data_IF_136480233380
#
_entry.id   IF_136480233380
#
_cell.length_a   1.000
_cell.length_b   1.000
_cell.length_c   1.000
_cell.angle_alpha   90.00
_cell.angle_beta   90.00
_cell.angle_gamma   90.00
#
_symmetry.space_group_name_H-M   'P 1'
#
loop_
_entity.id
_entity.type
_entity.pdbx_description
1 polymer ?
#
# COMPACT_ATOMS: atom_id res chain seq x y z
N UNK A 1 9.47 10.09 23.82
CA UNK A 1 10.94 9.70 23.18
C UNK A 1 11.21 8.30 24.36
N UNK A 2 11.21 9.68 25.72
CA UNK A 2 12.02 9.15 26.79
C UNK A 2 11.82 7.10 26.70
N UNK A 3 10.54 6.32 26.52
CA UNK A 3 10.26 5.34 26.76
C UNK A 3 10.84 3.85 25.05
N UNK A 4 11.17 4.69 24.28
CA UNK A 4 11.30 3.96 22.99
C UNK A 4 12.70 4.93 22.05
N UNK A 5 13.60 4.06 22.48
CA UNK A 5 14.95 4.63 21.43
C UNK A 5 14.47 4.53 20.34
N UNK A 6 15.29 5.21 19.58
CA UNK A 6 15.16 6.03 18.04
C UNK A 6 13.88 6.65 17.28
N UNK A 7 12.65 6.91 18.37
CA UNK A 7 12.03 8.19 17.90
C UNK A 7 12.67 9.34 17.24
N UNK A 8 13.20 9.88 18.15
CA UNK A 8 14.17 11.26 17.39
C UNK A 8 15.11 11.05 15.96
N UNK A 9 15.42 9.81 15.97
CA UNK A 9 16.64 9.43 14.63
C UNK A 9 15.22 9.37 13.40
N UNK A 10 14.13 8.86 14.11
CA UNK A 10 13.35 8.35 12.83
C UNK A 10 12.48 9.65 12.35
N UNK A 11 12.57 10.66 13.31
CA UNK A 11 11.80 11.97 12.99
C UNK A 11 12.65 12.57 11.81
N UNK A 12 13.66 12.66 12.35
CA UNK A 12 14.64 13.59 11.79
C UNK A 12 15.06 13.15 9.90
N UNK A 13 15.34 11.92 10.36
CA UNK A 13 15.50 11.01 9.00
C UNK A 13 14.70 10.89 8.21
N UNK A 14 13.36 11.22 8.57
CA UNK A 14 12.39 11.31 7.61
C UNK A 14 11.68 12.66 6.86
N UNK A 15 12.62 13.49 7.85
CA UNK A 15 12.39 15.24 7.31
C UNK A 15 13.29 15.33 6.64
N UNK A 16 15.07 14.90 6.69
CA UNK A 16 16.28 14.58 5.96
C UNK A 16 16.01 14.22 4.49
N UNK A 17 15.74 12.82 4.68
CA UNK A 17 15.25 12.03 3.11
C UNK A 17 14.01 12.77 2.65
N UNK A 18 13.29 13.84 2.86
CA UNK A 18 12.65 14.56 2.11
C UNK A 18 13.24 15.97 2.09
N UNK A 19 14.19 16.02 2.14
CA UNK A 19 14.94 17.52 1.82
C UNK A 19 14.16 18.32 2.55
N UNK A 20 13.54 18.18 4.00
CA UNK A 20 13.15 19.33 4.63
C UNK A 20 14.16 19.84 5.43
N UNK A 21 14.52 21.44 5.72
CA UNK A 21 15.15 21.48 6.29
C UNK A 21 14.90 22.01 7.71
N UNK A 22 14.96 21.56 8.76
CA UNK A 22 14.90 22.02 10.54
C UNK A 22 15.61 23.50 10.46
N UNK A 23 14.91 24.25 11.05
CA UNK A 23 15.32 25.58 11.37
C UNK A 23 15.49 25.89 12.89
N UNK A 24 14.94 25.25 13.72
CA UNK A 24 15.08 24.90 15.08
C UNK A 24 14.33 23.86 15.36
N UNK A 25 14.75 23.46 17.04
CA UNK A 25 14.22 22.40 17.87
C UNK A 25 13.90 22.58 18.84
N UNK A 26 13.13 22.02 19.81
CA UNK A 26 12.62 22.44 21.04
C UNK A 26 11.87 20.86 21.78
N UNK A 27 12.93 20.08 22.69
CA UNK A 27 12.58 18.86 23.12
C UNK A 27 11.87 19.47 25.04
N UNK A 28 10.79 19.28 24.92
CA UNK A 28 10.49 19.37 26.61
C UNK A 28 10.91 18.72 27.57
N UNK A 29 10.86 18.78 28.58
CA UNK A 29 12.08 17.98 30.11
C UNK A 29 11.26 16.56 29.94
N UNK A 30 10.07 16.64 29.73
CA UNK A 30 9.48 15.46 29.69
C UNK A 30 9.87 14.25 28.73
N UNK A 31 10.61 14.71 27.58
CA UNK A 31 10.87 13.62 26.46
C UNK A 31 9.89 13.16 25.88
N UNK A 32 8.63 13.88 26.03
CA UNK A 32 6.96 13.26 25.59
C UNK A 32 7.02 13.78 24.07
N UNK A 33 7.44 14.91 23.66
CA UNK A 33 7.03 16.44 23.39
C UNK A 33 8.55 16.34 22.36
N UNK A 34 8.46 16.96 21.32
CA UNK A 34 9.25 17.47 20.48
C UNK A 34 8.66 18.27 19.24
N UNK A 35 9.07 19.93 19.12
CA UNK A 35 8.72 20.73 18.74
C UNK A 35 9.57 21.61 17.60
N UNK A 36 9.19 21.26 16.30
CA UNK A 36 10.19 21.61 14.96
C UNK A 36 10.19 23.13 14.50
N UNK A 37 10.91 23.74 13.56
CA UNK A 37 10.19 24.86 12.73
C UNK A 37 11.45 24.06 11.65
N UNK A 38 10.28 24.63 10.82
CA UNK A 38 10.39 24.56 9.33
C UNK A 38 9.95 25.30 8.43
N UNK A 39 10.79 25.88 7.46
CA UNK A 39 9.76 26.67 6.00
C UNK A 39 8.10 26.10 6.16
N UNK A 40 7.43 27.59 5.77
CA UNK A 40 6.06 27.10 5.78
C UNK A 40 5.59 26.34 4.39
N UNK A 41 6.78 26.38 3.57
CA UNK A 41 6.20 25.78 1.87
C UNK A 41 6.61 23.98 2.25
N UNK A 42 7.16 24.08 3.46
CA UNK A 42 7.59 22.70 3.61
C UNK A 42 6.06 21.91 4.26
N UNK A 43 5.07 22.61 4.70
CA UNK A 43 4.89 22.23 5.89
C UNK A 43 3.80 20.58 5.35
N UNK A 44 3.13 20.53 4.10
CA UNK A 44 2.34 19.67 3.84
C UNK A 44 3.22 18.30 3.41
N UNK A 45 4.58 18.71 2.61
CA UNK A 45 5.52 17.80 3.24
C UNK A 45 5.89 16.82 3.92
N UNK A 46 6.07 17.89 4.72
CA UNK A 46 6.94 17.41 6.18
C UNK A 46 5.42 16.35 7.53
N UNK A 47 4.45 17.03 6.92
CA UNK A 47 3.40 16.66 7.61
C UNK A 47 3.17 15.11 7.35
N UNK A 48 3.37 14.61 5.65
CA UNK A 48 2.94 13.44 4.87
C UNK A 48 4.07 12.47 5.49
N UNK A 49 5.61 13.09 5.48
CA UNK A 49 6.41 12.21 5.42
C UNK A 49 6.62 11.97 6.86
N UNK A 50 6.21 12.78 7.83
CA UNK A 50 6.24 12.11 9.12
C UNK A 50 5.07 11.00 9.25
N UNK A 51 3.67 11.25 9.01
CA UNK A 51 3.05 10.74 8.92
C UNK A 51 3.10 9.10 8.35
N UNK A 52 3.75 8.81 6.99
CA UNK A 52 4.00 8.08 6.11
C UNK A 52 5.60 7.13 7.33
N UNK A 53 6.51 8.04 7.74
CA UNK A 53 7.10 7.27 8.72
C UNK A 53 6.81 6.27 9.79
N UNK A 54 5.86 7.63 10.58
CA UNK A 54 5.46 7.11 12.13
C UNK A 54 4.24 6.40 11.81
N UNK A 55 3.78 6.28 11.03
CA UNK A 55 2.23 5.28 10.71
C UNK A 55 2.79 4.25 9.80
N UNK A 56 2.94 2.71 10.31
CA UNK A 56 2.45 1.77 9.59
C UNK A 56 0.94 1.60 9.41
N UNK A 57 0.81 2.38 8.21
CA UNK A 57 -0.42 1.96 7.29
C UNK A 57 0.16 1.15 6.23
N UNK A 58 -0.37 -0.16 6.21
CA UNK A 58 -0.10 -0.90 4.76
C UNK A 58 -0.43 -0.11 3.76
N UNK A 59 0.28 -0.07 2.76
CA UNK A 59 0.05 0.61 1.16
C UNK A 59 -1.00 0.07 0.32
N UNK A 60 -2.05 0.69 0.23
CA UNK A 60 -3.14 -0.30 -0.51
C UNK A 60 -2.74 -0.12 -2.14
N UNK A 61 -2.77 -1.52 -2.38
CA UNK A 61 -2.61 -1.70 -4.41
C UNK A 61 -3.91 -2.66 -4.59
N UNK A 62 -4.34 -1.85 -5.20
CA UNK A 62 -6.02 -2.56 -5.94
C UNK A 62 -5.16 -3.04 -7.60
N UNK A 63 -5.02 -4.08 -7.88
CA UNK A 63 -5.02 -5.31 -9.11
C UNK A 63 -5.52 -5.66 -9.79
N UNK A 64 -5.74 -5.77 -11.17
CA UNK A 64 -6.47 -6.20 -12.25
C UNK A 64 -5.54 -7.02 -12.84
N UNK A 65 -5.88 -8.56 -12.85
CA UNK A 65 -5.12 -9.95 -13.29
C UNK A 65 -5.83 -10.35 -14.59
N UNK A 66 -5.62 -10.15 -15.77
CA UNK A 66 -5.45 -10.46 -17.16
C UNK A 66 -4.84 -11.83 -17.53
N UNK A 67 -5.57 -12.78 -18.02
CA UNK A 67 -4.87 -14.18 -18.26
C UNK A 67 -4.85 -15.01 -16.97
N UNK A 68 -5.82 -15.07 -16.27
CA UNK A 68 -5.95 -15.91 -14.89
C UNK A 68 -6.59 -17.51 -15.47
N UNK A 69 -5.80 -17.92 -16.27
CA UNK A 69 -5.50 -19.49 -16.56
C UNK A 69 -4.44 -20.22 -16.19
N UNK A 70 -3.70 -21.11 -16.64
CA UNK A 70 -3.05 -22.09 -16.18
C UNK A 70 -2.05 -21.23 -15.44
N UNK A 71 -1.35 -20.31 -15.90
CA UNK A 71 -0.34 -19.32 -15.21
C UNK A 71 -0.73 -18.86 -14.46
N UNK A 72 -1.48 -17.70 -14.93
CA UNK A 72 -2.09 -16.72 -13.87
C UNK A 72 -2.88 -16.98 -12.82
N UNK A 73 -3.18 -18.45 -12.75
CA UNK A 73 -4.14 -18.94 -11.67
C UNK A 73 -2.90 -19.60 -10.80
N UNK A 74 -1.88 -19.80 -10.93
CA UNK A 74 -0.74 -20.12 -10.11
C UNK A 74 -0.36 -18.45 -8.81
N UNK A 75 -0.02 -17.86 -10.26
CA UNK A 75 0.10 -16.35 -9.33
C UNK A 75 -1.17 -15.96 -8.87
N UNK A 76 -2.44 -16.27 -9.10
CA UNK A 76 -3.40 -16.03 -7.66
C UNK A 76 -3.22 -16.85 -6.47
N UNK A 77 -2.94 -18.18 -6.79
CA UNK A 77 -2.55 -18.81 -5.58
C UNK A 77 -1.17 -18.43 -5.02
N UNK A 78 0.35 -18.02 -5.37
CA UNK A 78 1.41 -16.89 -5.24
C UNK A 78 0.64 -16.05 -4.14
N UNK A 79 0.09 -15.39 -4.86
CA UNK A 79 -0.44 -13.88 -4.13
C UNK A 79 -1.26 -13.85 -2.38
N UNK A 80 -2.00 -14.91 -2.99
CA UNK A 80 -3.22 -15.58 -1.44
C UNK A 80 -1.85 -16.07 -0.67
N UNK A 81 -0.97 -17.28 -0.89
CA UNK A 81 0.03 -17.77 -0.08
C UNK A 81 1.12 -16.61 0.64
N UNK A 82 1.25 -15.65 -0.33
CA UNK A 82 2.23 -14.75 0.42
C UNK A 82 1.34 -13.31 1.26
N UNK A 83 -0.14 -13.41 0.82
CA UNK A 83 -0.61 -12.04 1.27
C UNK A 83 0.09 -11.80 2.84
N UNK A 84 0.34 -12.44 3.55
CA UNK A 84 1.04 -12.70 5.02
C UNK A 84 2.05 -11.68 5.14
N UNK A 85 3.13 -12.04 4.22
CA UNK A 85 4.73 -11.80 3.50
C UNK A 85 4.32 -10.48 3.20
N UNK A 86 3.66 -10.61 2.10
CA UNK A 86 3.59 -8.76 1.43
C UNK A 86 3.25 -7.63 2.49
N UNK A 87 2.11 -8.15 3.23
CA UNK A 87 1.52 -7.21 4.32
C UNK A 87 2.74 -7.04 5.62
N UNK A 88 3.24 -8.28 5.73
CA UNK A 88 4.30 -7.82 6.99
C UNK A 88 5.58 -7.54 7.10
N UNK A 89 6.35 -8.06 5.64
CA UNK A 89 7.35 -7.45 5.47
C UNK A 89 8.15 -6.51 4.31
N UNK A 90 6.43 -6.28 3.09
CA UNK A 90 6.58 -5.20 2.22
C UNK A 90 5.79 -4.02 2.75
N UNK A 91 5.23 -4.07 3.31
CA UNK A 91 3.86 -2.70 4.00
C UNK A 91 2.87 -3.03 3.49
N UNK A 92 2.80 -4.04 2.32
CA UNK A 92 1.49 -4.11 1.01
C UNK A 92 0.46 -4.67 1.47
N UNK A 93 -0.71 -3.61 1.23
CA UNK A 93 -1.53 -4.60 0.64
C UNK A 93 -2.33 -4.61 -0.26
N UNK A 94 -1.98 -5.86 -1.15
CA UNK A 94 -2.17 -6.18 -2.36
C UNK A 94 -3.61 -6.72 -2.32
N UNK A 95 -4.64 -5.82 -3.23
CA UNK A 95 -6.40 -6.70 -3.32
C UNK A 95 -6.12 -6.56 -4.63
N UNK A 96 -6.95 -7.94 -5.18
CA UNK A 96 -7.30 -8.52 -6.24
C UNK A 96 -8.40 -7.91 -6.69
N UNK A 97 -8.81 -6.68 -7.42
CA UNK A 97 -10.46 -6.43 -7.76
C UNK A 97 -11.00 -6.58 -9.20
N UNK A 98 -9.70 -7.24 -9.89
CA UNK A 98 -10.69 -7.55 -11.00
C UNK A 98 -9.69 -9.05 -11.41
N UNK A 99 -9.88 -9.87 -12.22
CA UNK A 99 -9.44 -10.88 -12.84
C UNK A 99 -10.13 -11.07 -14.65
N UNK A 100 -9.45 -11.64 -15.44
CA UNK A 100 -9.96 -11.83 -16.94
C UNK A 100 -9.13 -13.14 -17.23
N UNK A 101 -9.83 -13.70 -17.91
CA UNK A 101 -9.30 -14.78 -19.36
C UNK A 101 -9.52 -14.36 -20.65
N UNK A 102 -9.84 -15.50 -21.50
CA UNK A 102 -9.83 -15.28 -23.44
C UNK A 102 -11.31 -15.26 -22.68
N UNK A 103 -12.13 -15.69 -22.35
CA UNK A 103 -13.92 -15.90 -22.33
C UNK A 103 -14.50 -14.64 -21.27
N UNK A 104 -14.06 -14.62 -20.14
CA UNK A 104 -14.84 -14.21 -19.67
C UNK A 104 -14.08 -12.92 -18.75
N UNK A 105 -14.48 -11.84 -17.77
CA UNK A 105 -13.94 -11.48 -16.74
C UNK A 105 -14.82 -10.61 -15.77
N UNK A 106 -14.45 -10.56 -14.77
CA UNK A 106 -14.97 -9.73 -13.84
C UNK A 106 -14.30 -8.58 -12.62
N UNK A 107 -15.05 -7.73 -12.38
CA UNK A 107 -14.67 -6.31 -12.00
C UNK A 107 -15.03 -6.37 -10.28
N UNK A 108 -14.89 -6.08 -9.43
CA UNK A 108 -15.18 -6.31 -8.00
C UNK A 108 -14.95 -4.83 -7.27
N UNK A 109 -16.03 -4.32 -6.83
CA UNK A 109 -15.41 -3.17 -5.66
C UNK A 109 -15.10 -3.37 -4.45
N UNK A 110 -14.96 -4.77 -4.34
CA UNK A 110 -14.48 -5.36 -3.27
C UNK A 110 -13.33 -6.85 -3.51
N UNK A 111 -12.57 -6.62 -2.73
CA UNK A 111 -11.26 -7.70 -3.11
C UNK A 111 -12.32 -8.96 -3.42
N UNK A 112 -11.69 -10.00 -4.63
CA UNK A 112 -12.04 -11.05 -5.14
C UNK A 112 -11.74 -12.02 -3.87
N UNK A 113 -12.29 -12.94 -3.47
CA UNK A 113 -11.84 -14.57 -2.64
C UNK A 113 -10.97 -15.08 -3.81
N UNK A 114 -9.73 -15.44 -3.99
CA UNK A 114 -8.92 -15.86 -4.34
C UNK A 114 -9.15 -17.70 -4.08
N UNK A 115 -9.88 -17.98 -3.03
CA UNK A 115 -10.13 -19.69 -3.01
C UNK A 115 -10.93 -20.26 -4.17
N UNK A 116 -12.38 -19.09 -4.15
CA UNK A 116 -13.10 -19.71 -5.27
C UNK A 116 -12.91 -18.54 -6.52
N UNK A 117 -11.88 -17.96 -6.82
CA UNK A 117 -11.77 -17.27 -8.04
C UNK A 117 -12.45 -17.74 -9.31
N UNK A 118 -11.91 -18.83 -9.31
CA UNK A 118 -12.29 -19.47 -10.68
C UNK A 118 -13.76 -19.98 -11.14
N UNK A 119 -14.26 -20.17 -10.10
CA UNK A 119 -15.86 -20.41 -10.17
C UNK A 119 -16.72 -19.26 -10.76
N UNK A 120 -16.12 -18.24 -9.25
CA UNK A 120 -17.04 -17.15 -9.87
C UNK A 120 -16.26 -16.23 -11.32
N UNK A 121 -15.86 -16.44 -11.42
CA UNK A 121 -15.62 -15.71 -13.20
C UNK A 121 -16.14 -16.48 -13.77
N UNK A 122 -16.09 -18.17 -13.79
CA UNK A 122 -17.06 -19.20 -14.72
C UNK A 122 -18.22 -18.61 -14.60
N UNK A 123 -18.71 -17.87 -13.70
CA UNK A 123 -20.58 -17.36 -13.63
C UNK A 123 -20.34 -15.97 -13.80
N UNK A 124 -19.37 -15.02 -14.22
CA UNK A 124 -19.07 -14.09 -14.61
C UNK A 124 -20.19 -14.04 -15.86
N UNK A 125 -20.85 -12.66 -16.09
CA UNK A 125 -22.06 -12.52 -17.37
C UNK A 125 -20.90 -11.65 -18.22
N UNK A 126 -19.92 -10.91 -17.59
CA UNK A 126 -19.07 -10.11 -18.52
C UNK A 126 -18.18 -10.94 -19.06
N UNK A 127 -18.19 -10.58 -20.59
CA UNK A 127 -17.08 -10.80 -21.95
C UNK A 127 -16.25 -10.74 -21.41
N UNK A 128 -15.13 -11.22 -21.57
CA UNK A 128 -13.83 -10.50 -21.73
C UNK A 128 -13.47 -9.46 -22.90
N UNK A 129 -13.21 -8.18 -22.34
CA UNK A 129 -12.79 -6.91 -22.84
C UNK A 129 -11.11 -6.74 -22.58
N UNK A 130 -10.46 -7.01 -23.54
CA UNK A 130 -9.42 -6.41 -23.65
C UNK A 130 -8.70 -5.03 -23.63
N UNK A 131 -9.81 -3.93 -24.20
CA UNK A 131 -9.28 -2.79 -24.62
C UNK A 131 -9.90 -1.68 -23.29
N UNK A 132 -11.01 -2.50 -22.18
CA UNK A 132 -11.22 -2.31 -20.95
C UNK A 132 -10.58 -2.21 -20.09
N UNK A 133 -9.95 -3.66 -19.52
CA UNK A 133 -8.75 -4.23 -18.86
C UNK A 133 -7.48 -3.18 -19.20
N UNK A 134 -6.92 -2.56 -20.35
CA UNK A 134 -5.98 -1.56 -20.72
C UNK A 134 -6.03 -0.65 -19.91
N UNK A 135 -7.62 0.48 -20.03
CA UNK A 135 -7.85 1.49 -19.59
C UNK A 135 -8.33 1.63 -17.90
N UNK A 136 -8.09 0.99 -17.23
CA UNK A 136 -8.28 0.80 -15.81
C UNK A 136 -6.97 1.24 -14.94
#
# INVERSE_FOLDING_TARGET
>A
MKSKKGISGKLFNSLGNNSINVRAIAQGASERNISIIIDKNNAKKALNALHESFLKRLKRYTSFITGVGNVGGYLLQQIKNQKDFISKNLGLNLKVLGISNSKKMLISKQEIDLNNWSKVLTNSDTKADKDFFQKL
#
